data_IF_435135589043
#
_entry.id   IF_435135589043
#
_cell.length_a   1.000
_cell.length_b   1.000
_cell.length_c   1.000
_cell.angle_alpha   90.00
_cell.angle_beta   90.00
_cell.angle_gamma   90.00
#
_symmetry.space_group_name_H-M   'P 1'
#
loop_
_entity.id
_entity.type
_entity.pdbx_description
1 polymer ?
#
# COMPACT_ATOMS: atom_id res chain seq x y z
N UNK A 1 3.00 -11.04 54.81
CA UNK A 1 2.13 -10.47 53.85
C UNK A 1 3.28 -11.10 53.26
N UNK A 2 3.41 -11.90 52.18
CA UNK A 2 3.98 -12.41 50.78
C UNK A 2 3.69 -11.54 49.94
N UNK A 3 4.39 -9.90 49.61
CA UNK A 3 4.27 -9.69 48.51
C UNK A 3 4.94 -10.42 47.49
N UNK A 4 4.23 -11.29 46.39
CA UNK A 4 5.13 -11.70 45.35
C UNK A 4 4.79 -9.90 44.39
N UNK A 5 6.52 -10.36 43.95
CA UNK A 5 6.77 -9.42 43.16
C UNK A 5 6.14 -9.70 41.74
N UNK A 6 6.30 -8.40 40.85
CA UNK A 6 5.84 -9.25 38.94
C UNK A 6 6.84 -9.24 38.24
N UNK A 7 6.99 -10.43 37.82
CA UNK A 7 8.26 -10.66 36.56
C UNK A 7 7.52 -9.87 35.35
N UNK A 8 8.46 -8.90 34.45
CA UNK A 8 7.79 -8.35 32.88
C UNK A 8 8.35 -9.27 32.29
N UNK A 9 8.21 -9.85 30.84
CA UNK A 9 8.84 -10.07 29.81
C UNK A 9 8.97 -9.11 28.33
N UNK A 10 9.99 -8.71 28.40
CA UNK A 10 10.05 -7.78 26.94
C UNK A 10 10.13 -8.20 26.09
N UNK A 11 9.69 -8.10 25.20
CA UNK A 11 9.81 -8.72 23.20
C UNK A 11 10.30 -7.40 22.71
N UNK A 12 11.30 -7.66 21.81
CA UNK A 12 11.77 -6.97 20.86
C UNK A 12 11.20 -7.27 19.55
N UNK A 13 10.26 -6.62 18.64
CA UNK A 13 10.14 -7.24 17.42
C UNK A 13 11.39 -7.50 16.50
N UNK A 14 11.37 -8.10 15.45
CA UNK A 14 12.66 -8.42 14.61
C UNK A 14 12.16 -7.84 13.35
N UNK A 15 13.01 -6.76 13.22
CA UNK A 15 12.53 -6.06 11.65
C UNK A 15 13.15 -7.19 10.49
N UNK A 16 12.24 -7.65 10.09
CA UNK A 16 12.31 -8.58 8.83
C UNK A 16 13.10 -7.77 7.30
N UNK A 17 12.55 -6.83 7.44
CA UNK A 17 12.94 -5.82 6.34
C UNK A 17 14.99 -5.24 6.31
N UNK A 18 14.81 -5.58 7.77
CA UNK A 18 16.41 -4.94 7.67
C UNK A 18 17.26 -6.31 6.90
N UNK A 19 16.99 -7.34 6.87
CA UNK A 19 17.69 -8.26 5.62
C UNK A 19 16.96 -8.54 4.32
N UNK A 20 17.74 -8.06 3.47
CA UNK A 20 17.13 -8.49 2.31
C UNK A 20 15.60 -7.90 1.75
N UNK A 21 15.50 -6.55 2.25
CA UNK A 21 14.31 -5.99 1.91
C UNK A 21 13.11 -6.69 2.35
N UNK A 22 13.23 -8.44 3.48
CA UNK A 22 12.06 -9.10 3.71
C UNK A 22 12.10 -9.87 2.57
N UNK A 23 12.21 -9.91 1.74
CA UNK A 23 12.30 -10.58 0.00
C UNK A 23 11.13 -10.32 -0.99
N UNK A 24 10.85 -9.20 -0.44
CA UNK A 24 9.80 -8.07 -1.25
C UNK A 24 10.52 -7.51 -2.42
N UNK A 25 9.83 -7.14 -3.95
CA UNK A 25 10.26 -7.06 -4.75
C UNK A 25 10.10 -5.56 -4.65
N UNK A 26 9.55 -4.60 -4.24
CA UNK A 26 9.62 -3.38 -4.15
C UNK A 26 9.68 -2.92 -2.16
N UNK A 27 8.66 -2.32 -1.82
CA UNK A 27 8.94 -1.98 -0.78
C UNK A 27 8.53 -3.06 0.57
N UNK A 28 9.17 -3.11 1.31
CA UNK A 28 9.05 -3.84 3.02
C UNK A 28 8.62 -3.15 3.86
N UNK A 29 7.68 -3.47 4.76
CA UNK A 29 6.98 -2.53 5.97
C UNK A 29 7.18 -3.46 6.68
N UNK A 30 7.58 -3.09 8.31
CA UNK A 30 7.97 -3.77 9.01
C UNK A 30 6.80 -3.41 10.50
N UNK A 31 6.05 -4.66 10.82
CA UNK A 31 5.08 -4.31 11.77
C UNK A 31 5.07 -4.98 13.21
N UNK A 32 4.67 -5.14 14.07
CA UNK A 32 4.99 -5.59 15.05
C UNK A 32 4.24 -7.03 14.83
N UNK A 33 5.36 -7.95 15.26
CA UNK A 33 5.17 -9.58 15.09
C UNK A 33 5.32 -10.38 13.52
N UNK A 34 5.83 -9.15 12.32
CA UNK A 34 5.72 -9.91 10.76
C UNK A 34 5.99 -8.10 10.21
N UNK A 35 6.13 -8.57 8.82
CA UNK A 35 6.50 -7.70 7.81
C UNK A 35 5.13 -7.48 6.79
N UNK A 36 4.83 -6.77 5.99
CA UNK A 36 4.19 -6.87 5.08
C UNK A 36 4.93 -6.26 3.49
N UNK A 37 4.53 -6.69 2.15
CA UNK A 37 5.28 -6.42 1.04
C UNK A 37 4.07 -4.89 0.36
N UNK A 38 4.23 -3.56 0.03
CA UNK A 38 3.85 -2.75 -0.58
C UNK A 38 4.67 -3.05 -2.19
N UNK A 39 3.93 -2.96 -3.21
CA UNK A 39 4.09 -2.26 -4.36
C UNK A 39 4.10 -1.05 -5.04
N UNK A 40 5.02 -0.43 -5.61
CA UNK A 40 4.84 1.10 -6.11
C UNK A 40 3.38 1.03 -7.15
N UNK A 41 3.01 2.58 -6.92
CA UNK A 41 1.57 2.99 -7.75
C UNK A 41 1.97 2.13 -9.38
N UNK A 42 1.04 1.66 -9.91
CA UNK A 42 0.94 0.97 -11.18
C UNK A 42 1.35 -0.21 -11.25
N UNK A 43 1.52 -0.64 -10.00
CA UNK A 43 1.70 -2.66 -9.57
C UNK A 43 0.60 -2.64 -8.79
N UNK A 44 0.70 -4.29 -9.08
CA UNK A 44 -0.44 -5.11 -7.78
C UNK A 44 0.62 -6.22 -6.94
N UNK A 45 0.52 -6.22 -5.61
CA UNK A 45 1.23 -7.37 -5.13
C UNK A 45 0.55 -8.60 -5.53
N UNK A 46 1.78 -9.82 -6.23
CA UNK A 46 1.26 -10.84 -6.64
C UNK A 46 0.88 -11.78 -5.32
N UNK A 47 0.04 -12.63 -5.26
CA UNK A 47 -0.73 -13.89 -4.14
C UNK A 47 0.44 -14.50 -3.61
N UNK A 48 2.01 -14.34 -3.84
CA UNK A 48 2.73 -14.81 -3.39
C UNK A 48 3.37 -13.65 -2.19
N UNK A 49 2.22 -12.92 -2.37
CA UNK A 49 2.93 -11.86 -0.98
C UNK A 49 4.17 -10.95 -1.44
N UNK A 50 4.79 -11.13 -2.00
CA UNK A 50 6.54 -10.61 -2.51
C UNK A 50 6.65 -10.14 -3.99
N UNK A 51 6.10 -10.80 -4.96
CA UNK A 51 6.02 -10.00 -6.20
C UNK A 51 5.22 -8.46 -6.42
N UNK A 52 5.51 -8.19 -7.48
CA UNK A 52 4.61 -6.55 -7.92
C UNK A 52 4.61 -7.15 -9.22
N UNK A 53 3.19 -7.30 -9.93
CA UNK A 53 2.31 -7.40 -11.00
C UNK A 53 2.15 -6.20 -11.61
N UNK A 54 1.93 -6.08 -12.50
CA UNK A 54 2.05 -4.73 -13.63
C UNK A 54 0.13 -4.57 -13.25
N UNK A 55 0.25 -3.44 -12.45
CA UNK A 55 -1.32 -3.36 -12.01
C UNK A 55 -1.84 -2.35 -13.20
N UNK A 56 -3.19 -2.97 -13.05
CA UNK A 56 -4.14 -2.07 -13.98
C UNK A 56 -3.98 -1.33 -14.14
N UNK A 57 -4.07 0.49 -14.89
CA UNK A 57 -3.79 1.58 -14.67
C UNK A 57 -5.42 2.09 -14.68
N UNK A 58 -6.13 1.58 -13.99
CA UNK A 58 -7.70 2.07 -14.45
C UNK A 58 -8.45 2.47 -12.65
N UNK A 59 -8.92 3.62 -12.72
CA UNK A 59 -9.39 3.50 -10.94
C UNK A 59 -10.95 4.23 -11.48
N UNK A 60 -11.96 3.98 -10.19
CA UNK A 60 -13.04 3.74 -9.86
C UNK A 60 -13.08 4.77 -8.94
N UNK A 61 -13.61 6.45 -10.11
CA UNK A 61 -14.10 7.58 -8.67
C UNK A 61 -15.44 7.40 -8.28
N UNK A 62 -16.00 6.97 -7.32
CA UNK A 62 -17.13 7.08 -6.98
C UNK A 62 -17.65 7.97 -5.30
N UNK A 63 -16.33 9.01 -4.98
CA UNK A 63 -16.64 9.72 -4.21
C UNK A 63 -17.03 11.21 -4.97
N UNK A 64 -17.79 11.84 -3.59
CA UNK A 64 -18.43 12.95 -4.54
C UNK A 64 -17.72 14.07 -4.46
N UNK A 65 -16.37 14.72 -3.74
CA UNK A 65 -15.09 15.31 -3.68
C UNK A 65 -13.80 14.37 -3.20
N UNK A 66 -12.72 14.90 -4.25
CA UNK A 66 -11.58 14.27 -3.69
C UNK A 66 -10.16 15.05 -4.74
N UNK A 67 -9.34 14.63 -4.26
CA UNK A 67 -8.29 14.29 -5.48
C UNK A 67 -7.74 13.96 -6.27
N UNK A 68 -7.69 13.81 -7.94
CA UNK A 68 -6.93 12.77 -8.51
C UNK A 68 -5.60 13.26 -8.68
N UNK A 69 -4.50 12.64 -8.47
CA UNK A 69 -3.03 12.22 -9.05
C UNK A 69 -2.59 11.64 -10.19
N UNK A 70 -1.79 11.66 -10.34
CA UNK A 70 -0.94 10.72 -11.93
C UNK A 70 -0.54 9.34 -11.20
N UNK A 71 -0.19 8.53 -11.07
CA UNK A 71 0.07 6.92 -10.97
C UNK A 71 1.66 7.80 -10.31
N UNK A 72 2.32 7.33 -9.25
CA UNK A 72 3.21 7.72 -8.70
C UNK A 72 3.73 9.25 -8.15
N UNK A 73 3.17 9.94 -8.17
CA UNK A 73 2.94 11.45 -8.00
C UNK A 73 3.31 12.26 -6.71
N UNK A 74 4.59 12.84 -6.17
CA UNK A 74 5.09 13.59 -6.77
C UNK A 74 6.13 13.03 -8.24
N UNK A 75 6.46 11.88 -7.77
CA UNK A 75 7.38 11.50 -9.24
C UNK A 75 6.94 11.01 -10.23
N UNK A 76 7.79 10.52 -11.36
CA UNK A 76 7.39 10.32 -12.45
C UNK A 76 6.11 9.30 -12.84
N UNK A 77 5.28 9.63 -13.92
CA UNK A 77 4.17 8.87 -13.94
C UNK A 77 4.84 7.45 -15.16
N UNK A 78 4.28 6.56 -14.49
CA UNK A 78 5.28 5.13 -15.08
C UNK A 78 5.27 5.06 -16.65
N UNK A 79 6.45 4.71 -17.13
CA UNK A 79 6.45 4.61 -18.78
C UNK A 79 5.67 3.52 -19.43
N UNK A 80 4.93 4.00 -20.75
CA UNK A 80 4.48 3.07 -21.40
C UNK A 80 3.22 2.80 -20.54
N UNK A 81 2.50 3.79 -20.01
CA UNK A 81 0.96 3.53 -19.32
C UNK A 81 -0.03 4.24 -19.75
N UNK A 82 -1.01 3.94 -20.39
CA UNK A 82 -2.50 4.59 -20.55
C UNK A 82 -3.75 4.58 -19.54
N UNK A 83 -3.19 5.29 -18.25
CA UNK A 83 -4.51 5.20 -17.28
C UNK A 83 -5.30 6.20 -17.56
N UNK A 84 -6.86 5.53 -16.98
CA UNK A 84 -8.47 5.86 -17.06
C UNK A 84 -8.75 6.07 -15.70
N UNK A 85 -9.33 7.20 -15.37
CA UNK A 85 -10.16 7.57 -14.23
C UNK A 85 -11.53 7.69 -14.88
N UNK A 86 -11.90 6.32 -14.04
CA UNK A 86 -13.90 6.25 -14.63
C UNK A 86 -14.23 6.79 -13.46
N UNK A 87 -15.38 8.10 -13.42
CA UNK A 87 -16.31 8.79 -12.88
C UNK A 87 -17.64 8.38 -12.82
N UNK A 88 -17.95 8.02 -11.60
CA UNK A 88 -19.50 7.31 -11.53
C UNK A 88 -20.39 8.31 -10.32
N UNK A 89 -21.25 8.54 -10.71
CA UNK A 89 -21.83 9.65 -9.96
C UNK A 89 -23.51 9.16 -9.66
N UNK A 90 -24.03 9.73 -8.85
CA UNK A 90 -25.67 9.57 -8.56
C UNK A 90 -26.49 10.14 -9.34
N UNK A 91 -27.34 9.50 -10.33
CA UNK A 91 -28.09 10.13 -11.07
C UNK A 91 -28.97 11.57 -11.08
N UNK A 92 -28.52 12.52 -12.04
CA UNK A 92 -29.14 13.44 -11.70
C UNK A 92 -27.59 14.90 -11.35
N UNK A 93 -26.59 14.14 -11.05
CA UNK A 93 -25.14 14.69 -10.37
C UNK A 93 -24.65 14.95 -11.47
N UNK A 94 -23.82 16.20 -11.59
CA UNK A 94 -23.07 16.25 -13.07
C UNK A 94 -21.23 16.51 -11.84
N UNK A 95 -20.10 16.11 -12.81
CA UNK A 95 -19.20 15.99 -11.79
C UNK A 95 -18.42 17.11 -12.86
N UNK A 96 -17.61 18.08 -11.83
CA UNK A 96 -16.68 19.34 -12.33
C UNK A 96 -15.34 18.86 -11.95
N UNK A 97 -14.43 19.08 -12.88
CA UNK A 97 -12.93 19.16 -12.52
C UNK A 97 -12.36 20.39 -12.32
#
# INVERSE_FOLDING_TARGET
IQKSGFAAVFFTDMDECANNNGGCQHECHNTIGSYECSCHNGFKLHENGHDCKEGGCKYEITSPVGTITSPNYPDYYPARKDCVWHFTTTPGHRIKL
#
